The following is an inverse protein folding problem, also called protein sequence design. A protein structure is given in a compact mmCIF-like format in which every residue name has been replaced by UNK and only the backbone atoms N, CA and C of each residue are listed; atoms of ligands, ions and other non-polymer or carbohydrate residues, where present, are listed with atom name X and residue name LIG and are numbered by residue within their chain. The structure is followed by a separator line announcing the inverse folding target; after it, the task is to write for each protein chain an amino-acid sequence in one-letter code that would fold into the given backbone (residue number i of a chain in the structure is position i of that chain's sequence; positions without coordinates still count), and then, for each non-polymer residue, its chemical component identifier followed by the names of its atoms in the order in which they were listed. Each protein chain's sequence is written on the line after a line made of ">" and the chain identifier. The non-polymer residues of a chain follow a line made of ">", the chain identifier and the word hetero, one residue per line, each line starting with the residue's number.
data_IF_224194062155
#
_entry.id   IF_224194062155
#
_cell.length_a   1.000
_cell.length_b   1.000
_cell.length_c   1.000
_cell.angle_alpha   90.00
_cell.angle_beta   90.00
_cell.angle_gamma   90.00
#
_symmetry.space_group_name_H-M   'P 1'
#
loop_
_entity.id
_entity.type
_entity.pdbx_description
1 polymer ?
2 water ?
#
# COMPACT_ATOMS: atom_id res chain seq x y z
N UNK A 2 -15.23 12.38 -19.06
CA UNK A 2 -14.02 12.38 -19.93
C UNK A 2 -13.64 10.93 -20.34
N UNK A 3 -12.43 10.50 -20.11
CA UNK A 3 -12.17 9.07 -20.29
C UNK A 3 -12.86 8.14 -19.27
N UNK A 4 -13.31 6.99 -19.76
CA UNK A 4 -13.96 6.04 -18.92
C UNK A 4 -13.01 4.87 -18.62
N UNK A 5 -12.75 4.63 -17.33
CA UNK A 5 -11.80 3.60 -16.98
C UNK A 5 -12.43 2.28 -16.80
N UNK A 6 -11.67 1.27 -17.13
CA UNK A 6 -12.07 -0.09 -17.01
C UNK A 6 -12.27 -0.47 -15.54
N UNK A 7 -13.35 -1.18 -15.23
CA UNK A 7 -13.65 -1.46 -13.86
C UNK A 7 -12.63 -2.37 -13.10
N UNK A 8 -12.08 -3.42 -13.75
CA UNK A 8 -11.16 -4.24 -13.03
C UNK A 8 -9.87 -3.41 -12.74
N UNK A 9 -9.45 -2.52 -13.62
CA UNK A 9 -8.34 -1.65 -13.31
C UNK A 9 -8.64 -0.76 -12.10
N UNK A 10 -9.89 -0.26 -12.03
CA UNK A 10 -10.30 0.63 -10.91
C UNK A 10 -10.29 -0.14 -9.59
N UNK A 11 -10.77 -1.39 -9.57
CA UNK A 11 -10.83 -2.19 -8.34
C UNK A 11 -9.40 -2.42 -7.88
N UNK A 12 -8.51 -2.83 -8.79
CA UNK A 12 -7.12 -3.13 -8.41
C UNK A 12 -6.48 -1.79 -7.89
N UNK A 13 -6.66 -0.67 -8.63
CA UNK A 13 -6.01 0.60 -8.29
C UNK A 13 -6.60 1.13 -6.97
N UNK A 14 -7.89 0.98 -6.76
CA UNK A 14 -8.44 1.40 -5.45
C UNK A 14 -7.78 0.64 -4.30
N UNK A 15 -7.59 -0.67 -4.43
CA UNK A 15 -6.98 -1.44 -3.31
C UNK A 15 -5.50 -0.91 -3.12
N UNK A 16 -4.83 -0.63 -4.24
CA UNK A 16 -3.43 -0.15 -4.26
C UNK A 16 -3.37 1.24 -3.55
N UNK A 17 -4.32 2.12 -3.88
CA UNK A 17 -4.44 3.44 -3.27
C UNK A 17 -4.74 3.33 -1.76
N UNK A 18 -5.67 2.45 -1.39
CA UNK A 18 -6.01 2.28 0.03
C UNK A 18 -4.74 1.81 0.74
N UNK A 19 -3.97 0.92 0.09
CA UNK A 19 -2.73 0.35 0.75
C UNK A 19 -1.60 1.38 0.86
N UNK A 20 -1.31 2.11 -0.24
CA UNK A 20 -0.17 2.97 -0.21
C UNK A 20 -0.28 4.27 -1.08
N UNK A 21 -1.46 4.75 -1.47
CA UNK A 21 -1.57 5.90 -2.38
C UNK A 21 -1.87 7.08 -1.48
N UNK A 22 -1.88 8.31 -2.03
CA UNK A 22 -2.08 9.50 -1.25
C UNK A 22 -3.05 10.35 -2.03
N UNK A 23 -4.08 10.82 -1.34
CA UNK A 23 -5.02 11.81 -1.84
C UNK A 23 -4.83 12.99 -0.88
N UNK A 24 -4.25 14.05 -1.38
CA UNK A 24 -3.76 15.11 -0.59
C UNK A 24 -4.26 16.45 -1.11
N UNK A 25 -4.53 17.39 -0.19
CA UNK A 25 -4.84 18.80 -0.58
C UNK A 25 -3.99 19.74 0.25
N UNK A 26 -3.57 20.86 -0.30
CA UNK A 26 -2.74 21.78 0.48
C UNK A 26 -3.15 23.18 0.20
N UNK A 27 -2.98 24.08 1.18
CA UNK A 27 -3.23 25.50 0.97
C UNK A 27 -1.88 26.09 1.35
N UNK A 28 -1.26 26.80 0.41
CA UNK A 28 0.06 27.41 0.64
C UNK A 28 -0.10 28.93 0.38
N UNK A 29 0.68 29.79 1.09
CA UNK A 29 0.63 31.24 0.88
C UNK A 29 1.08 31.54 -0.55
N UNK A 30 0.42 32.49 -1.20
CA UNK A 30 0.81 32.93 -2.53
C UNK A 30 0.22 34.29 -2.73
N UNK A 31 1.09 35.30 -2.82
CA UNK A 31 0.64 36.72 -2.93
C UNK A 31 -0.25 37.08 -4.16
N UNK A 32 -0.07 36.34 -5.25
CA UNK A 32 -0.81 36.65 -6.46
C UNK A 32 -2.26 36.16 -6.44
N UNK A 33 -2.64 35.38 -5.43
CA UNK A 33 -4.02 34.96 -5.36
C UNK A 33 -4.89 35.92 -4.56
N UNK A 34 -6.18 36.02 -4.92
CA UNK A 34 -7.11 36.96 -4.32
C UNK A 34 -7.20 36.86 -2.78
N UNK A 35 -7.04 35.63 -2.26
CA UNK A 35 -7.10 35.45 -0.82
C UNK A 35 -5.73 35.08 -0.29
N UNK A 36 -4.70 35.39 -1.08
CA UNK A 36 -3.29 35.30 -0.69
C UNK A 36 -2.79 33.91 -0.42
N UNK A 37 -3.55 32.92 -0.90
CA UNK A 37 -3.18 31.51 -0.75
C UNK A 37 -3.65 30.76 -1.98
N UNK A 38 -2.94 29.70 -2.29
CA UNK A 38 -3.38 28.87 -3.42
C UNK A 38 -3.60 27.40 -2.99
N UNK A 39 -4.68 26.81 -3.50
CA UNK A 39 -4.91 25.36 -3.37
C UNK A 39 -4.19 24.45 -4.40
N UNK A 40 -3.65 23.32 -3.93
CA UNK A 40 -3.04 22.26 -4.69
C UNK A 40 -3.74 20.99 -4.29
N UNK A 41 -4.11 20.15 -5.28
CA UNK A 41 -4.80 18.89 -5.06
C UNK A 41 -3.95 17.89 -5.79
N UNK A 42 -3.59 16.77 -5.14
CA UNK A 42 -2.59 15.80 -5.68
C UNK A 42 -3.10 14.41 -5.37
N UNK A 43 -3.20 13.59 -6.41
CA UNK A 43 -3.25 12.11 -6.26
C UNK A 43 -1.84 11.61 -6.57
N UNK A 44 -1.29 10.81 -5.66
CA UNK A 44 0.14 10.46 -5.74
C UNK A 44 0.31 8.96 -5.45
N UNK A 45 1.14 8.25 -6.24
CA UNK A 45 1.56 6.89 -5.93
C UNK A 45 3.08 6.93 -6.00
N UNK A 46 3.74 6.27 -5.04
CA UNK A 46 5.21 6.31 -4.94
C UNK A 46 5.77 4.89 -5.04
N UNK A 47 6.90 4.74 -5.73
CA UNK A 47 7.58 3.45 -5.75
C UNK A 47 9.09 3.70 -5.74
N UNK A 48 9.85 2.70 -5.32
CA UNK A 48 11.29 2.73 -5.59
C UNK A 48 11.61 2.89 -7.04
N UNK A 49 12.71 3.54 -7.31
CA UNK A 49 13.06 3.79 -8.65
C UNK A 49 13.18 2.51 -9.55
N UNK A 50 13.49 1.35 -8.96
CA UNK A 50 13.64 0.13 -9.76
C UNK A 50 12.29 -0.31 -10.27
N UNK A 51 11.22 0.22 -9.65
CA UNK A 51 9.88 -0.08 -10.11
C UNK A 51 9.16 1.13 -10.67
N UNK A 52 9.93 2.09 -11.17
CA UNK A 52 9.38 3.28 -11.81
C UNK A 52 8.52 2.88 -12.99
N UNK A 53 8.88 1.77 -13.64
CA UNK A 53 8.02 1.29 -14.78
C UNK A 53 6.52 1.20 -14.43
N UNK A 54 6.21 0.87 -13.18
CA UNK A 54 4.80 0.75 -12.71
C UNK A 54 4.14 2.10 -12.74
N UNK A 55 4.92 3.17 -12.41
CA UNK A 55 4.41 4.54 -12.38
C UNK A 55 4.25 5.02 -13.82
N UNK A 56 5.26 4.78 -14.68
CA UNK A 56 5.14 5.19 -16.10
C UNK A 56 3.99 4.45 -16.72
N UNK A 57 3.78 3.22 -16.30
CA UNK A 57 2.59 2.49 -16.78
C UNK A 57 1.31 3.13 -16.35
N UNK A 58 1.28 3.69 -15.13
CA UNK A 58 0.05 4.38 -14.68
C UNK A 58 -0.22 5.60 -15.53
N UNK A 59 0.82 6.33 -15.89
CA UNK A 59 0.60 7.44 -16.85
C UNK A 59 -0.04 6.97 -18.16
N UNK A 60 0.46 5.87 -18.68
CA UNK A 60 -0.13 5.32 -19.96
C UNK A 60 -1.60 4.93 -19.75
N UNK A 61 -1.90 4.31 -18.61
CA UNK A 61 -3.22 3.79 -18.38
C UNK A 61 -4.22 4.87 -17.94
N UNK A 62 -3.77 5.82 -17.10
CA UNK A 62 -4.68 6.85 -16.66
C UNK A 62 -4.84 7.89 -17.81
N UNK A 63 -3.85 7.97 -18.70
CA UNK A 63 -3.89 8.87 -19.82
C UNK A 63 -3.46 10.27 -19.48
N UNK A 64 -3.22 10.55 -18.20
CA UNK A 64 -2.79 11.92 -17.75
C UNK A 64 -1.91 11.77 -16.53
N UNK A 65 -1.22 12.83 -16.11
CA UNK A 65 -0.35 12.77 -14.93
C UNK A 65 1.09 12.59 -15.32
N UNK A 66 2.01 12.54 -14.37
CA UNK A 66 3.42 12.53 -14.76
C UNK A 66 4.17 11.83 -13.73
N UNK A 67 5.40 11.47 -14.06
CA UNK A 67 6.27 10.79 -13.12
C UNK A 67 7.43 11.73 -12.75
N UNK A 68 7.73 11.83 -11.47
CA UNK A 68 8.91 12.58 -11.07
C UNK A 68 9.88 11.75 -10.23
N UNK A 69 11.17 11.98 -10.43
CA UNK A 69 12.16 11.26 -9.66
C UNK A 69 12.48 12.02 -8.42
N UNK A 70 12.47 11.38 -7.27
CA UNK A 70 13.10 11.97 -6.12
C UNK A 70 14.31 11.09 -5.92
N UNK A 71 14.67 10.71 -4.72
CA UNK A 71 15.98 10.02 -4.70
C UNK A 71 15.93 8.59 -5.21
N UNK A 72 15.82 7.73 -4.22
CA UNK A 72 15.76 6.34 -4.39
C UNK A 72 14.29 6.03 -4.77
N UNK A 73 13.43 7.06 -4.80
CA UNK A 73 12.02 6.90 -5.12
C UNK A 73 11.50 7.81 -6.24
N UNK A 74 10.34 7.45 -6.79
CA UNK A 74 9.71 8.27 -7.78
C UNK A 74 8.23 8.29 -7.52
N UNK A 75 7.54 9.30 -8.03
CA UNK A 75 6.10 9.40 -7.84
C UNK A 75 5.42 9.48 -9.16
N UNK A 76 4.22 8.88 -9.23
CA UNK A 76 3.24 9.31 -10.18
C UNK A 76 2.38 10.40 -9.49
N UNK A 77 2.14 11.51 -10.21
CA UNK A 77 1.38 12.65 -9.73
C UNK A 77 0.25 13.02 -10.70
N UNK A 78 -0.97 13.15 -10.20
CA UNK A 78 -2.05 13.69 -11.02
C UNK A 78 -2.53 14.90 -10.20
N UNK A 79 -2.40 16.11 -10.72
CA UNK A 79 -2.82 17.30 -9.97
C UNK A 79 -3.73 18.26 -10.75
N UNK A 80 -3.97 17.98 -12.03
CA UNK A 80 -4.84 18.77 -12.87
C UNK A 80 -6.24 18.46 -12.50
N UNK A 81 -7.00 19.53 -12.32
CA UNK A 81 -8.31 19.50 -11.72
C UNK A 81 -9.31 18.68 -12.45
N UNK A 82 -9.45 18.97 -13.74
CA UNK A 82 -10.52 18.33 -14.47
C UNK A 82 -10.31 16.85 -14.56
N UNK A 83 -9.13 16.43 -15.03
CA UNK A 83 -8.84 14.94 -15.06
C UNK A 83 -8.83 14.29 -13.66
N UNK A 84 -8.30 15.01 -12.62
CA UNK A 84 -8.40 14.53 -11.26
C UNK A 84 -9.87 14.29 -10.85
N UNK A 85 -10.77 15.24 -11.13
CA UNK A 85 -12.18 15.03 -10.78
C UNK A 85 -12.75 13.77 -11.47
N UNK A 86 -12.49 13.70 -12.76
CA UNK A 86 -12.99 12.53 -13.55
C UNK A 86 -12.36 11.22 -12.98
N UNK A 87 -11.08 11.20 -12.69
CA UNK A 87 -10.44 9.98 -12.16
C UNK A 87 -11.01 9.59 -10.77
N UNK A 88 -11.04 10.55 -9.81
CA UNK A 88 -11.53 10.18 -8.41
C UNK A 88 -13.02 9.89 -8.42
N UNK A 89 -13.80 10.52 -9.31
CA UNK A 89 -15.22 10.12 -9.39
C UNK A 89 -15.38 8.66 -9.69
N UNK A 90 -14.52 8.14 -10.59
CA UNK A 90 -14.63 6.73 -10.98
C UNK A 90 -14.01 5.78 -9.95
N UNK A 91 -12.98 6.22 -9.22
CA UNK A 91 -12.27 5.31 -8.26
C UNK A 91 -12.99 5.26 -6.97
N UNK A 92 -13.63 6.34 -6.60
CA UNK A 92 -14.24 6.46 -5.28
C UNK A 92 -15.14 5.36 -4.81
N UNK A 93 -16.07 4.84 -5.66
CA UNK A 93 -16.96 3.77 -5.24
C UNK A 93 -16.18 2.52 -4.78
N UNK A 94 -14.92 2.38 -5.17
CA UNK A 94 -14.18 1.13 -4.76
C UNK A 94 -13.22 1.29 -3.55
N UNK A 95 -13.00 2.56 -3.17
CA UNK A 95 -12.08 2.86 -2.04
C UNK A 95 -12.75 2.45 -0.74
N UNK A 96 -12.00 1.86 0.16
CA UNK A 96 -12.53 1.45 1.40
C UNK A 96 -11.85 2.20 2.55
N UNK A 97 -10.64 2.72 2.40
CA UNK A 97 -10.00 3.34 3.55
C UNK A 97 -9.88 4.81 3.18
N UNK A 98 -9.75 5.16 1.89
CA UNK A 98 -9.48 6.58 1.50
C UNK A 98 -10.65 7.20 0.78
N UNK A 99 -11.82 6.58 0.92
CA UNK A 99 -12.97 7.16 0.21
C UNK A 99 -13.35 8.56 0.65
N UNK A 100 -13.25 8.85 1.95
CA UNK A 100 -13.66 10.20 2.44
C UNK A 100 -12.72 11.28 1.90
N UNK A 101 -11.42 10.97 1.82
CA UNK A 101 -10.48 11.95 1.17
C UNK A 101 -10.88 12.19 -0.22
N UNK A 102 -11.22 11.13 -0.97
CA UNK A 102 -11.55 11.36 -2.39
C UNK A 102 -12.81 12.21 -2.47
N UNK A 103 -13.80 11.92 -1.63
CA UNK A 103 -15.05 12.72 -1.69
C UNK A 103 -14.87 14.19 -1.33
N UNK A 104 -13.91 14.45 -0.44
CA UNK A 104 -13.68 15.86 -0.07
C UNK A 104 -12.91 16.54 -1.15
N UNK A 105 -11.97 15.85 -1.82
CA UNK A 105 -11.29 16.48 -2.95
C UNK A 105 -12.39 16.84 -4.02
N UNK A 106 -13.24 15.90 -4.34
CA UNK A 106 -14.36 16.22 -5.33
C UNK A 106 -15.20 17.43 -4.94
N UNK A 107 -15.59 17.47 -3.68
CA UNK A 107 -16.39 18.60 -3.11
C UNK A 107 -15.59 19.86 -3.20
N UNK A 108 -14.28 19.79 -2.90
CA UNK A 108 -13.47 21.01 -3.10
C UNK A 108 -13.44 21.47 -4.55
N UNK A 109 -13.19 20.52 -5.43
CA UNK A 109 -13.07 20.91 -6.82
C UNK A 109 -14.40 21.54 -7.35
N UNK A 110 -15.52 20.99 -6.94
CA UNK A 110 -16.82 21.49 -7.41
C UNK A 110 -17.05 22.87 -6.81
N UNK A 111 -16.36 23.17 -5.71
CA UNK A 111 -16.49 24.51 -5.08
C UNK A 111 -15.54 25.54 -5.60
N UNK A 112 -14.57 25.17 -6.43
CA UNK A 112 -13.56 26.12 -6.84
C UNK A 112 -14.05 27.37 -7.62
N UNK A 113 -15.02 27.18 -8.57
CA UNK A 113 -15.50 28.43 -9.21
C UNK A 113 -16.06 29.41 -8.14
N UNK A 114 -16.86 28.98 -7.19
CA UNK A 114 -17.30 29.97 -6.23
C UNK A 114 -16.21 30.52 -5.22
N UNK A 115 -15.21 29.67 -4.90
CA UNK A 115 -14.16 30.00 -3.95
C UNK A 115 -13.25 31.02 -4.55
N UNK A 116 -13.37 31.21 -5.85
CA UNK A 116 -12.50 32.18 -6.53
C UNK A 116 -12.86 33.63 -6.11
N UNK A 117 -14.14 33.86 -5.85
CA UNK A 117 -14.67 35.21 -5.58
C UNK A 117 -15.19 35.41 -4.15
N UNK A 118 -15.58 34.36 -3.45
CA UNK A 118 -16.10 34.49 -2.13
C UNK A 118 -15.10 34.04 -1.07
N UNK A 119 -14.74 34.94 -0.10
CA UNK A 119 -13.89 34.54 1.03
C UNK A 119 -14.53 33.42 1.83
N UNK A 120 -15.85 33.44 1.98
CA UNK A 120 -16.49 32.47 2.81
C UNK A 120 -16.38 31.05 2.16
N UNK A 121 -16.64 31.00 0.85
CA UNK A 121 -16.48 29.74 0.05
C UNK A 121 -15.03 29.26 0.15
N UNK A 122 -14.09 30.16 0.01
CA UNK A 122 -12.67 29.75 0.13
C UNK A 122 -12.30 29.27 1.48
N UNK A 123 -12.76 29.96 2.53
CA UNK A 123 -12.45 29.50 3.89
C UNK A 123 -13.10 28.18 4.16
N UNK A 124 -14.31 27.94 3.64
CA UNK A 124 -14.86 26.64 3.78
C UNK A 124 -14.00 25.50 3.06
N UNK A 125 -13.46 25.76 1.89
CA UNK A 125 -12.53 24.85 1.22
C UNK A 125 -11.36 24.63 2.18
N UNK A 126 -10.91 25.69 2.88
CA UNK A 126 -9.81 25.55 3.89
C UNK A 126 -10.16 24.57 4.93
N UNK A 127 -11.43 24.55 5.41
CA UNK A 127 -11.82 23.55 6.40
C UNK A 127 -11.80 22.13 5.81
N UNK A 128 -12.16 21.97 4.53
CA UNK A 128 -12.14 20.60 3.92
C UNK A 128 -10.68 20.13 3.73
N UNK A 129 -9.82 21.03 3.31
CA UNK A 129 -8.35 20.75 3.27
C UNK A 129 -7.92 20.17 4.60
N UNK A 130 -8.28 20.84 5.70
CA UNK A 130 -7.92 20.32 7.04
C UNK A 130 -8.54 18.99 7.38
N UNK A 131 -9.77 18.72 6.93
CA UNK A 131 -10.39 17.45 7.19
C UNK A 131 -9.68 16.32 6.46
N UNK A 132 -9.23 16.61 5.25
CA UNK A 132 -8.41 15.62 4.52
C UNK A 132 -7.12 15.33 5.24
N UNK A 133 -6.46 16.39 5.72
CA UNK A 133 -5.21 16.24 6.49
C UNK A 133 -5.42 15.35 7.69
N UNK A 134 -6.51 15.62 8.42
CA UNK A 134 -6.73 14.78 9.59
C UNK A 134 -6.99 13.28 9.19
N UNK A 135 -7.79 13.07 8.14
CA UNK A 135 -8.05 11.70 7.65
C UNK A 135 -6.74 11.06 7.24
N UNK A 136 -5.83 11.87 6.69
CA UNK A 136 -4.47 11.41 6.37
C UNK A 136 -3.52 11.28 7.56
N UNK A 137 -4.02 11.39 8.79
CA UNK A 137 -3.15 11.39 9.99
C UNK A 137 -2.04 12.44 9.91
N UNK A 138 -2.30 13.61 9.31
CA UNK A 138 -1.37 14.71 9.25
C UNK A 138 -1.86 15.82 10.16
N UNK A 139 -0.99 16.78 10.44
CA UNK A 139 -1.37 17.83 11.41
C UNK A 139 -2.24 18.84 10.69
N UNK A 140 -3.26 19.33 11.37
CA UNK A 140 -4.16 20.28 10.72
C UNK A 140 -3.98 21.68 11.29
N UNK A 141 -3.13 21.87 12.30
CA UNK A 141 -2.95 23.18 12.98
C UNK A 141 -1.48 23.52 12.99
N UNK A 142 -1.14 24.79 12.84
CA UNK A 142 0.29 25.12 12.74
C UNK A 142 0.63 26.13 13.82
N UNK A 143 1.87 26.12 14.28
CA UNK A 143 2.29 27.08 15.30
C UNK A 143 2.60 28.35 14.51
N UNK A 144 2.86 29.43 15.23
CA UNK A 144 3.22 30.69 14.60
C UNK A 144 4.52 30.56 13.80
N UNK A 145 5.53 29.90 14.37
CA UNK A 145 6.76 29.68 13.62
C UNK A 145 6.44 28.85 12.33
N UNK A 146 5.62 27.80 12.41
CA UNK A 146 5.27 27.03 11.20
C UNK A 146 4.57 27.90 10.19
N UNK A 147 3.66 28.77 10.62
CA UNK A 147 2.95 29.59 9.65
C UNK A 147 3.92 30.58 8.92
N UNK A 148 4.80 31.21 9.70
CA UNK A 148 5.68 32.23 9.12
C UNK A 148 6.67 31.51 8.21
N UNK A 149 7.23 30.40 8.68
CA UNK A 149 8.13 29.62 7.82
C UNK A 149 7.45 29.28 6.46
N UNK A 150 6.17 28.79 6.43
CA UNK A 150 5.45 28.57 5.13
C UNK A 150 5.42 29.82 4.27
N UNK A 151 5.25 30.98 4.90
CA UNK A 151 5.31 32.22 4.14
C UNK A 151 6.73 32.39 3.54
N UNK A 152 7.75 32.19 4.36
CA UNK A 152 9.14 32.40 3.94
C UNK A 152 9.51 31.43 2.80
N UNK A 153 9.09 30.18 2.95
CA UNK A 153 9.36 29.16 1.92
C UNK A 153 8.75 29.51 0.58
N UNK A 154 7.68 30.30 0.57
CA UNK A 154 6.96 30.65 -0.66
C UNK A 154 7.67 31.71 -1.52
N UNK B 2 -10.39 -24.94 0.54
CA UNK B 2 -11.11 -25.06 -0.77
C UNK B 2 -12.13 -23.94 -0.89
N UNK B 3 -12.02 -22.94 -0.03
CA UNK B 3 -12.80 -21.72 -0.21
C UNK B 3 -12.48 -21.06 -1.55
N UNK B 4 -13.51 -20.68 -2.28
CA UNK B 4 -13.31 -20.01 -3.52
C UNK B 4 -13.65 -18.52 -3.31
N UNK B 5 -12.70 -17.62 -3.61
CA UNK B 5 -12.89 -16.22 -3.33
C UNK B 5 -13.44 -15.53 -4.54
N UNK B 6 -14.21 -14.50 -4.24
CA UNK B 6 -14.87 -13.66 -5.21
C UNK B 6 -13.81 -12.87 -5.97
N UNK B 7 -13.91 -12.82 -7.27
CA UNK B 7 -12.89 -12.17 -8.06
C UNK B 7 -12.70 -10.64 -7.82
N UNK B 8 -13.80 -9.90 -7.63
CA UNK B 8 -13.69 -8.49 -7.41
C UNK B 8 -12.94 -8.24 -6.06
N UNK B 9 -13.20 -9.06 -5.04
CA UNK B 9 -12.42 -9.03 -3.82
C UNK B 9 -10.94 -9.29 -4.06
N UNK B 10 -10.64 -10.32 -4.88
CA UNK B 10 -9.24 -10.66 -5.16
C UNK B 10 -8.52 -9.52 -5.87
N UNK B 11 -9.21 -8.84 -6.81
CA UNK B 11 -8.63 -7.77 -7.61
C UNK B 11 -8.28 -6.62 -6.65
N UNK B 12 -9.23 -6.23 -5.81
CA UNK B 12 -9.00 -5.11 -4.87
C UNK B 12 -7.82 -5.54 -3.89
N UNK B 13 -7.90 -6.77 -3.33
CA UNK B 13 -6.91 -7.23 -2.34
C UNK B 13 -5.51 -7.35 -2.99
N UNK B 14 -5.43 -7.84 -4.23
CA UNK B 14 -4.11 -7.80 -4.91
C UNK B 14 -3.51 -6.41 -5.02
N UNK B 15 -4.29 -5.42 -5.44
CA UNK B 15 -3.76 -4.05 -5.55
C UNK B 15 -3.31 -3.61 -4.13
N UNK B 16 -4.12 -3.92 -3.10
CA UNK B 16 -3.83 -3.57 -1.68
C UNK B 16 -2.49 -4.23 -1.23
N UNK B 17 -2.33 -5.52 -1.58
CA UNK B 17 -1.10 -6.26 -1.30
C UNK B 17 0.13 -5.69 -2.07
N UNK B 18 -0.04 -5.38 -3.36
CA UNK B 18 1.02 -4.83 -4.13
C UNK B 18 1.46 -3.51 -3.50
N UNK B 19 0.46 -2.73 -3.05
CA UNK B 19 0.77 -1.36 -2.42
C UNK B 19 1.42 -1.49 -1.03
N UNK B 20 0.93 -2.38 -0.16
CA UNK B 20 1.41 -2.37 1.22
C UNK B 20 1.35 -3.75 1.94
N UNK B 21 1.14 -4.90 1.27
CA UNK B 21 0.99 -6.18 2.03
C UNK B 21 2.37 -6.81 1.94
N UNK B 22 2.57 -7.91 2.67
CA UNK B 22 3.84 -8.57 2.76
C UNK B 22 3.61 -10.02 2.50
N UNK B 23 4.45 -10.58 1.64
CA UNK B 23 4.54 -12.05 1.45
C UNK B 23 5.98 -12.38 1.82
N UNK B 24 6.15 -13.09 2.93
CA UNK B 24 7.41 -13.29 3.60
C UNK B 24 7.65 -14.77 3.89
N UNK B 25 8.89 -15.23 3.76
CA UNK B 25 9.28 -16.60 4.17
C UNK B 25 10.49 -16.43 5.06
N UNK B 26 10.64 -17.26 6.09
CA UNK B 26 11.83 -17.15 6.95
C UNK B 26 12.32 -18.52 7.35
N UNK B 27 13.62 -18.64 7.56
CA UNK B 27 14.24 -19.91 8.03
C UNK B 27 14.91 -19.44 9.31
N UNK B 28 14.53 -20.04 10.41
CA UNK B 28 15.07 -19.68 11.71
C UNK B 28 15.65 -20.96 12.37
N UNK B 29 16.73 -20.82 13.16
CA UNK B 29 17.33 -21.98 13.86
C UNK B 29 16.27 -22.62 14.81
N UNK B 30 16.19 -23.96 14.79
CA UNK B 30 15.33 -24.68 15.74
C UNK B 30 15.85 -26.10 15.89
N UNK B 31 16.45 -26.43 17.04
CA UNK B 31 17.05 -27.81 17.27
C UNK B 31 16.11 -29.05 17.18
N UNK B 32 14.80 -28.83 17.36
CA UNK B 32 13.81 -29.88 17.18
C UNK B 32 13.62 -30.37 15.71
N UNK B 33 14.01 -29.56 14.72
CA UNK B 33 13.79 -29.99 13.34
C UNK B 33 14.94 -30.81 12.78
N UNK B 34 14.67 -31.71 11.85
CA UNK B 34 15.66 -32.65 11.35
C UNK B 34 16.89 -31.93 10.81
N UNK B 35 16.67 -30.75 10.22
CA UNK B 35 17.80 -30.01 9.66
C UNK B 35 18.11 -28.79 10.47
N UNK B 36 17.60 -28.80 11.72
CA UNK B 36 17.93 -27.83 12.76
C UNK B 36 17.43 -26.42 12.50
N UNK B 37 16.53 -26.30 11.51
CA UNK B 37 15.93 -24.98 11.15
C UNK B 37 14.49 -25.21 10.81
N UNK B 38 13.70 -24.21 11.12
CA UNK B 38 12.28 -24.29 10.72
C UNK B 38 11.85 -23.14 9.78
N UNK B 39 11.07 -23.51 8.76
CA UNK B 39 10.41 -22.56 7.88
C UNK B 39 9.06 -21.96 8.38
N UNK B 40 8.90 -20.63 8.20
CA UNK B 40 7.70 -19.90 8.45
C UNK B 40 7.33 -19.17 7.19
N UNK B 41 6.03 -19.17 6.83
CA UNK B 41 5.53 -18.47 5.67
C UNK B 41 4.37 -17.65 6.19
N UNK B 42 4.24 -16.40 5.71
CA UNK B 42 3.37 -15.36 6.34
C UNK B 42 2.95 -14.44 5.21
N UNK B 43 1.61 -14.38 5.04
CA UNK B 43 0.97 -13.28 4.33
C UNK B 43 0.50 -12.31 5.41
N UNK B 44 0.88 -11.03 5.25
CA UNK B 44 0.68 -10.03 6.33
C UNK B 44 0.14 -8.72 5.76
N UNK B 45 -0.85 -8.11 6.44
CA UNK B 45 -1.34 -6.76 6.12
C UNK B 45 -1.33 -6.04 7.44
N UNK B 46 -0.84 -4.79 7.47
CA UNK B 46 -0.67 -4.04 8.72
C UNK B 46 -1.46 -2.74 8.61
N UNK B 47 -2.13 -2.31 9.70
CA UNK B 47 -2.77 -0.99 9.67
C UNK B 47 -2.61 -0.38 11.05
N UNK B 48 -2.82 0.93 11.11
CA UNK B 48 -2.88 1.58 12.42
C UNK B 48 -4.04 1.00 13.18
N UNK B 49 -3.87 0.93 14.47
CA UNK B 49 -4.84 0.37 15.30
C UNK B 49 -6.26 0.98 15.15
N UNK B 50 -6.37 2.26 14.77
CA UNK B 50 -7.67 2.84 14.58
C UNK B 50 -8.40 2.25 13.39
N UNK B 51 -7.68 1.62 12.45
CA UNK B 51 -8.33 0.89 11.34
C UNK B 51 -8.17 -0.61 11.47
N UNK B 52 -8.08 -1.13 12.68
CA UNK B 52 -8.00 -2.58 12.88
C UNK B 52 -9.28 -3.30 12.41
N UNK B 53 -10.40 -2.57 12.42
CA UNK B 53 -11.63 -3.14 11.78
C UNK B 53 -11.37 -3.69 10.39
N UNK B 54 -10.46 -3.07 9.64
CA UNK B 54 -10.20 -3.54 8.25
C UNK B 54 -9.53 -4.88 8.28
N UNK B 55 -8.67 -5.10 9.29
CA UNK B 55 -7.94 -6.37 9.46
C UNK B 55 -8.93 -7.44 9.99
N UNK B 56 -9.75 -7.07 11.00
CA UNK B 56 -10.76 -8.04 11.44
C UNK B 56 -11.72 -8.36 10.33
N UNK B 57 -12.04 -7.40 9.49
CA UNK B 57 -12.84 -7.73 8.31
C UNK B 57 -12.17 -8.71 7.40
N UNK B 58 -10.85 -8.56 7.17
CA UNK B 58 -10.11 -9.59 6.35
C UNK B 58 -10.21 -11.01 6.88
N UNK B 59 -10.11 -11.15 8.20
CA UNK B 59 -10.34 -12.46 8.82
C UNK B 59 -11.75 -12.97 8.47
N UNK B 60 -12.75 -12.11 8.55
CA UNK B 60 -14.12 -12.59 8.22
C UNK B 60 -14.21 -12.97 6.74
N UNK B 61 -13.63 -12.15 5.87
CA UNK B 61 -13.72 -12.37 4.44
C UNK B 61 -12.83 -13.53 3.95
N UNK B 62 -11.61 -13.65 4.47
CA UNK B 62 -10.73 -14.71 4.02
C UNK B 62 -11.14 -16.03 4.73
N UNK B 63 -11.74 -15.93 5.93
CA UNK B 63 -12.22 -17.10 6.60
C UNK B 63 -11.18 -17.76 7.45
N UNK B 64 -9.95 -17.24 7.43
CA UNK B 64 -8.81 -17.85 8.16
C UNK B 64 -7.81 -16.74 8.48
N UNK B 65 -6.86 -16.99 9.37
CA UNK B 65 -5.89 -15.95 9.75
C UNK B 65 -6.31 -15.28 11.00
N UNK B 66 -5.49 -14.38 11.53
CA UNK B 66 -5.85 -13.77 12.81
C UNK B 66 -5.31 -12.39 12.80
N UNK B 67 -5.77 -11.60 13.73
CA UNK B 67 -5.24 -10.27 13.95
C UNK B 67 -4.41 -10.20 15.22
N UNK B 68 -3.26 -9.55 15.15
CA UNK B 68 -2.47 -9.32 16.36
C UNK B 68 -2.16 -7.86 16.53
N UNK B 69 -2.17 -7.41 17.78
CA UNK B 69 -1.85 -6.04 18.11
C UNK B 69 -0.39 -5.87 18.33
N UNK B 70 0.18 -4.75 17.91
CA UNK B 70 1.57 -4.43 18.20
C UNK B 70 1.65 -2.95 18.54
N UNK B 71 0.77 -2.57 19.46
CA UNK B 71 0.70 -1.20 19.96
C UNK B 71 -0.10 -0.30 19.05
N UNK B 72 0.63 0.61 18.38
CA UNK B 72 -0.04 1.61 17.60
C UNK B 72 -0.40 1.04 16.19
N UNK B 73 0.15 -0.15 15.86
CA UNK B 73 -0.29 -0.88 14.68
C UNK B 73 -0.77 -2.28 15.01
N UNK B 74 -1.55 -2.85 14.09
CA UNK B 74 -1.95 -4.24 14.15
C UNK B 74 -1.75 -4.95 12.79
N UNK B 75 -1.64 -6.27 12.82
CA UNK B 75 -1.51 -7.05 11.60
C UNK B 75 -2.59 -8.06 11.49
N UNK B 76 -3.02 -8.28 10.24
CA UNK B 76 -3.60 -9.51 9.85
C UNK B 76 -2.47 -10.48 9.40
N UNK B 77 -2.50 -11.71 9.92
CA UNK B 77 -1.47 -12.74 9.67
C UNK B 77 -2.18 -14.00 9.14
N UNK B 78 -1.72 -14.53 8.01
CA UNK B 78 -2.19 -15.85 7.62
C UNK B 78 -0.87 -16.62 7.46
N UNK B 79 -0.70 -17.66 8.25
CA UNK B 79 0.53 -18.46 8.13
C UNK B 79 0.35 -19.98 8.03
N UNK B 80 -0.90 -20.45 8.10
CA UNK B 80 -1.22 -21.84 7.93
C UNK B 80 -1.06 -22.18 6.50
N UNK B 81 -0.33 -23.27 6.27
CA UNK B 81 0.17 -23.62 4.96
C UNK B 81 -0.90 -23.91 3.92
N UNK B 82 -1.84 -24.73 4.33
CA UNK B 82 -2.85 -25.20 3.39
C UNK B 82 -3.76 -24.03 2.99
N UNK B 83 -4.33 -23.31 3.96
CA UNK B 83 -5.16 -22.09 3.58
C UNK B 83 -4.31 -21.00 2.86
N UNK B 84 -3.05 -20.83 3.26
CA UNK B 84 -2.15 -19.92 2.56
C UNK B 84 -1.95 -20.35 1.09
N UNK B 85 -1.70 -21.63 0.82
CA UNK B 85 -1.59 -22.07 -0.58
C UNK B 85 -2.86 -21.75 -1.41
N UNK B 86 -4.01 -22.07 -0.83
CA UNK B 86 -5.31 -21.86 -1.51
C UNK B 86 -5.50 -20.35 -1.74
N UNK B 87 -5.19 -19.52 -0.74
CA UNK B 87 -5.38 -18.06 -0.88
C UNK B 87 -4.44 -17.49 -1.92
N UNK B 88 -3.12 -17.79 -1.81
CA UNK B 88 -2.16 -17.19 -2.79
C UNK B 88 -2.35 -17.74 -4.20
N UNK B 89 -2.77 -19.02 -4.33
CA UNK B 89 -3.08 -19.51 -5.69
C UNK B 89 -4.13 -18.66 -6.38
N UNK B 90 -5.16 -18.26 -5.61
CA UNK B 90 -6.24 -17.43 -6.16
C UNK B 90 -5.85 -15.98 -6.34
N UNK B 91 -4.96 -15.45 -5.48
CA UNK B 91 -4.55 -14.00 -5.56
C UNK B 91 -3.49 -13.75 -6.59
N UNK B 92 -2.60 -14.69 -6.77
CA UNK B 92 -1.47 -14.54 -7.70
C UNK B 92 -1.71 -13.99 -9.10
N UNK B 93 -2.74 -14.48 -9.86
CA UNK B 93 -3.00 -13.96 -11.21
C UNK B 93 -3.24 -12.45 -11.23
N UNK B 94 -3.61 -11.86 -10.11
CA UNK B 94 -3.90 -10.38 -10.08
C UNK B 94 -2.77 -9.49 -9.54
N UNK B 95 -1.73 -10.12 -8.95
CA UNK B 95 -0.56 -9.36 -8.38
C UNK B 95 0.30 -8.83 -9.51
N UNK B 96 0.76 -7.60 -9.40
CA UNK B 96 1.59 -7.08 -10.43
C UNK B 96 2.98 -6.76 -9.87
N UNK B 97 3.13 -6.53 -8.57
CA UNK B 97 4.46 -6.14 -8.07
C UNK B 97 4.98 -7.32 -7.25
N UNK B 98 4.08 -8.08 -6.59
CA UNK B 98 4.49 -9.15 -5.68
C UNK B 98 4.12 -10.53 -6.16
N UNK B 99 3.85 -10.68 -7.44
CA UNK B 99 3.52 -12.02 -7.97
C UNK B 99 4.66 -13.01 -7.84
N UNK B 100 5.93 -12.58 -8.01
CA UNK B 100 7.03 -13.54 -7.90
C UNK B 100 7.18 -14.07 -6.49
N UNK B 101 6.97 -13.21 -5.51
CA UNK B 101 6.95 -13.68 -4.08
C UNK B 101 5.88 -14.70 -3.90
N UNK B 102 4.68 -14.43 -4.41
CA UNK B 102 3.62 -15.41 -4.21
C UNK B 102 3.97 -16.79 -4.89
N UNK B 103 4.44 -16.73 -6.14
CA UNK B 103 4.84 -17.97 -6.88
C UNK B 103 5.89 -18.81 -6.06
N UNK B 104 6.85 -18.09 -5.44
CA UNK B 104 7.89 -18.80 -4.69
C UNK B 104 7.36 -19.40 -3.44
N UNK B 105 6.49 -18.69 -2.72
CA UNK B 105 5.86 -19.30 -1.53
C UNK B 105 5.09 -20.59 -2.00
N UNK B 106 4.33 -20.49 -3.07
CA UNK B 106 3.59 -21.74 -3.51
C UNK B 106 4.57 -22.86 -3.84
N UNK B 107 5.67 -22.51 -4.51
CA UNK B 107 6.69 -23.52 -4.88
C UNK B 107 7.26 -24.11 -3.63
N UNK B 108 7.53 -23.25 -2.62
CA UNK B 108 8.07 -23.76 -1.38
C UNK B 108 7.09 -24.70 -0.72
N UNK B 109 5.83 -24.28 -0.70
CA UNK B 109 4.86 -25.11 0.03
C UNK B 109 4.71 -26.51 -0.66
N UNK B 110 4.74 -26.52 -1.98
CA UNK B 110 4.54 -27.79 -2.73
C UNK B 110 5.79 -28.68 -2.49
N UNK B 111 6.89 -28.05 -2.07
CA UNK B 111 8.12 -28.83 -1.81
C UNK B 111 8.27 -29.30 -0.41
N UNK B 112 7.41 -28.90 0.53
CA UNK B 112 7.64 -29.23 1.92
C UNK B 112 7.59 -30.74 2.28
N UNK B 113 6.61 -31.48 1.68
CA UNK B 113 6.69 -32.93 1.99
C UNK B 113 8.09 -33.46 1.63
N UNK B 114 8.63 -33.18 0.45
CA UNK B 114 9.97 -33.72 0.17
C UNK B 114 11.16 -33.08 0.95
N UNK B 115 11.02 -31.81 1.38
CA UNK B 115 12.00 -31.12 2.23
C UNK B 115 12.05 -31.65 3.63
N UNK B 116 11.03 -32.40 4.05
CA UNK B 116 11.03 -32.94 5.40
C UNK B 116 12.14 -33.99 5.58
N UNK B 117 12.43 -34.71 4.49
CA UNK B 117 13.36 -35.85 4.49
C UNK B 117 14.66 -35.62 3.75
N UNK B 118 14.63 -34.88 2.66
CA UNK B 118 15.81 -34.57 1.92
C UNK B 118 16.54 -33.23 2.29
N UNK B 119 17.83 -33.33 2.71
CA UNK B 119 18.69 -32.14 2.89
C UNK B 119 18.78 -31.30 1.61
N UNK B 120 18.89 -31.93 0.45
CA UNK B 120 19.00 -31.21 -0.78
C UNK B 120 17.70 -30.39 -1.07
N UNK B 121 16.55 -31.04 -0.85
CA UNK B 121 15.21 -30.40 -1.09
C UNK B 121 15.04 -29.21 -0.12
N UNK B 122 15.45 -29.44 1.10
CA UNK B 122 15.41 -28.35 2.09
C UNK B 122 16.30 -27.18 1.78
N UNK B 123 17.54 -27.47 1.41
CA UNK B 123 18.49 -26.41 1.12
C UNK B 123 17.96 -25.67 -0.09
N UNK B 124 17.37 -26.37 -1.05
CA UNK B 124 16.81 -25.65 -2.19
C UNK B 124 15.60 -24.68 -1.76
N UNK B 125 14.79 -25.10 -0.80
CA UNK B 125 13.75 -24.20 -0.15
C UNK B 125 14.47 -22.98 0.40
N UNK B 126 15.67 -23.20 0.98
CA UNK B 126 16.44 -22.11 1.61
C UNK B 126 16.82 -21.14 0.57
N UNK B 127 17.18 -21.59 -0.64
CA UNK B 127 17.46 -20.65 -1.74
C UNK B 127 16.23 -19.86 -2.20
N UNK B 128 15.05 -20.50 -2.19
CA UNK B 128 13.83 -19.76 -2.57
C UNK B 128 13.45 -18.74 -1.45
N UNK B 129 13.59 -19.12 -0.19
CA UNK B 129 13.46 -18.16 0.94
C UNK B 129 14.30 -16.96 0.68
N UNK B 130 15.58 -17.16 0.36
CA UNK B 130 16.44 -15.99 0.03
C UNK B 130 15.99 -15.17 -1.21
N UNK B 131 15.47 -15.85 -2.23
CA UNK B 131 14.98 -15.12 -3.41
C UNK B 131 13.77 -14.23 -3.04
N UNK B 132 12.96 -14.70 -2.12
CA UNK B 132 11.79 -13.90 -1.64
C UNK B 132 12.30 -12.64 -0.92
N UNK B 133 13.27 -12.86 -0.05
CA UNK B 133 13.90 -11.71 0.70
C UNK B 133 14.50 -10.66 -0.24
N UNK B 134 15.23 -11.15 -1.23
CA UNK B 134 15.76 -10.18 -2.20
C UNK B 134 14.60 -9.41 -2.95
N UNK B 135 13.56 -10.13 -3.40
CA UNK B 135 12.42 -9.48 -4.01
C UNK B 135 11.80 -8.52 -3.06
N UNK B 136 11.80 -8.86 -1.78
CA UNK B 136 11.28 -7.92 -0.77
C UNK B 136 12.28 -6.81 -0.36
N UNK B 137 13.39 -6.66 -1.09
CA UNK B 137 14.44 -5.66 -0.74
C UNK B 137 14.95 -5.88 0.70
N UNK B 138 15.01 -7.12 1.19
CA UNK B 138 15.61 -7.41 2.45
C UNK B 138 16.95 -8.06 2.29
N UNK B 139 17.66 -8.24 3.41
CA UNK B 139 19.02 -8.84 3.35
C UNK B 139 18.89 -10.34 3.18
N UNK B 140 19.68 -10.92 2.29
CA UNK B 140 19.64 -12.35 2.08
C UNK B 140 20.90 -13.03 2.62
N UNK B 141 21.84 -12.27 3.15
CA UNK B 141 23.12 -12.83 3.64
C UNK B 141 23.35 -12.31 5.04
N UNK B 142 23.87 -13.16 5.92
CA UNK B 142 24.08 -12.70 7.31
C UNK B 142 25.55 -12.76 7.69
N UNK B 143 25.98 -11.87 8.60
CA UNK B 143 27.37 -11.83 9.07
C UNK B 143 27.41 -12.92 10.12
N UNK B 144 28.60 -13.23 10.61
CA UNK B 144 28.73 -14.29 11.60
C UNK B 144 28.02 -13.91 12.90
N UNK B 145 28.16 -12.65 13.33
CA UNK B 145 27.45 -12.18 14.49
C UNK B 145 25.91 -12.29 14.29
N UNK B 146 25.38 -11.93 13.13
CA UNK B 146 23.93 -12.10 12.85
C UNK B 146 23.51 -13.54 12.91
N UNK B 147 24.26 -14.45 12.32
CA UNK B 147 23.92 -15.88 12.43
C UNK B 147 23.85 -16.39 13.91
N UNK B 148 24.85 -16.04 14.70
CA UNK B 148 24.96 -16.60 16.06
C UNK B 148 23.85 -15.96 16.86
N UNK B 149 23.64 -14.66 16.69
CA UNK B 149 22.55 -13.95 17.38
C UNK B 149 21.17 -14.59 17.07
N UNK B 150 20.85 -14.89 15.79
CA UNK B 150 19.61 -15.71 15.48
C UNK B 150 19.55 -17.00 16.32
N UNK B 151 20.68 -17.69 16.44
CA UNK B 151 20.69 -18.89 17.23
C UNK B 151 20.35 -18.53 18.71
N UNK B 152 21.03 -17.55 19.27
CA UNK B 152 20.79 -17.14 20.65
C UNK B 152 19.34 -16.70 20.86
N UNK B 153 18.81 -15.92 19.93
CA UNK B 153 17.40 -15.47 20.05
C UNK B 153 16.38 -16.61 20.08
N UNK B 154 16.72 -17.79 19.57
CA UNK B 154 15.73 -18.86 19.38
C UNK B 154 15.48 -19.88 20.50
#
# INVERSE_FOLDING_TARGET
>A
MNTKYNKEFLLYLAGFVDGDGSIIAQIKPNQSYKFKHQLSLTFQVTQKTQRRWFLDKLVDEIGVGYVRDRGSVSDYILSEIKPLHNFLTQLQPFLKLKQKQANLVLKIIEQLPSAKESPDKFLEVCTWVDQIAALNDSKTRKTTSETVRAVLDSLS
>B
MNTKYNKEFLLYLAGFVDGDGSIIAQIKPNQSYKFKHQLSLTFQVTQKTQRRWFLDKLVDEIGVGYVRDRGSVSDYILSEIKPLHNFLTQLQPFLKLKQKQANLVLKIIEQLPSAKESPDKFLEVCTWVDQIAALNDSKTRKTTSETVRAVLDSLS
#
